data_IF_407527280731
#
_entry.id   IF_407527280731
#
_cell.length_a   1.000
_cell.length_b   1.000
_cell.length_c   1.000
_cell.angle_alpha   90.00
_cell.angle_beta   90.00
_cell.angle_gamma   90.00
#
_symmetry.space_group_name_H-M   'P 1'
#
loop_
_entity.id
_entity.type
_entity.pdbx_description
1 polymer ?
#
# COMPACT_ATOMS: atom_id res chain seq x y z
N UNK A 1 -2.71 9.58 -13.53
CA UNK A 1 -2.27 10.66 -12.53
C UNK A 1 -2.18 9.32 -11.23
N UNK A 2 -3.35 8.80 -11.13
CA UNK A 2 -3.21 7.67 -9.62
C UNK A 2 -2.24 6.83 -10.10
N UNK A 3 -1.76 6.23 -11.16
CA UNK A 3 -0.40 5.25 -10.95
C UNK A 3 0.48 5.84 -10.73
N UNK A 4 1.03 7.12 -10.38
CA UNK A 4 2.55 7.84 -10.41
C UNK A 4 2.05 7.96 -8.79
N UNK A 5 0.84 8.27 -8.31
CA UNK A 5 0.92 8.48 -6.91
C UNK A 5 0.90 7.09 -6.02
N UNK A 6 0.41 6.29 -6.56
CA UNK A 6 0.62 4.58 -5.96
C UNK A 6 2.28 4.38 -6.10
N UNK A 7 2.68 4.51 -7.38
CA UNK A 7 4.29 4.19 -7.44
C UNK A 7 5.45 4.94 -6.44
N UNK A 8 5.18 6.36 -6.53
CA UNK A 8 5.45 7.40 -5.56
C UNK A 8 5.08 7.02 -4.10
N UNK A 9 4.14 6.70 -3.11
CA UNK A 9 3.55 5.84 -2.33
C UNK A 9 4.82 4.66 -1.72
N UNK A 10 4.81 3.77 -2.82
CA UNK A 10 5.07 2.53 -3.10
C UNK A 10 6.75 3.12 -2.25
N UNK A 11 7.43 3.36 -2.95
CA UNK A 11 8.26 3.63 -3.29
C UNK A 11 9.30 4.46 -1.72
N UNK A 12 8.20 5.33 -0.93
CA UNK A 12 8.20 5.63 -0.45
C UNK A 12 8.36 5.30 1.38
N UNK A 13 7.27 3.94 0.76
CA UNK A 13 7.06 3.12 2.13
C UNK A 13 8.19 2.34 2.09
N UNK A 14 8.67 1.80 1.36
CA UNK A 14 9.38 0.66 1.15
C UNK A 14 10.80 1.43 1.73
N UNK A 15 11.12 2.92 1.43
CA UNK A 15 12.70 3.45 2.37
C UNK A 15 12.34 3.35 3.74
N UNK A 16 11.30 3.71 4.13
CA UNK A 16 10.43 3.79 5.35
C UNK A 16 10.45 3.14 6.31
N UNK A 17 10.00 2.14 5.94
CA UNK A 17 9.70 0.65 6.41
C UNK A 17 10.84 -0.29 6.48
N UNK A 18 11.47 -0.93 5.03
CA UNK A 18 11.81 -1.82 4.67
C UNK A 18 11.04 -2.93 4.76
N UNK A 19 11.28 -4.21 5.34
CA UNK A 19 11.63 -4.96 5.05
C UNK A 19 9.93 -5.41 6.00
N UNK A 20 9.67 -4.64 6.59
CA UNK A 20 7.84 -4.60 7.32
C UNK A 20 7.44 -3.96 6.85
N UNK A 21 7.13 -3.71 5.44
CA UNK A 21 6.44 -2.75 4.13
C UNK A 21 5.33 -3.36 3.73
N UNK A 22 5.47 -4.65 3.85
CA UNK A 22 4.51 -5.76 3.42
C UNK A 22 3.42 -5.58 4.63
N UNK A 23 3.67 -5.57 5.81
CA UNK A 23 2.91 -5.70 7.07
C UNK A 23 2.54 -4.92 7.87
N UNK A 24 3.15 -3.54 7.14
CA UNK A 24 2.38 -2.18 7.57
C UNK A 24 1.14 -2.14 6.36
N UNK A 25 1.16 -2.47 5.26
CA UNK A 25 0.60 -2.06 4.05
C UNK A 25 -0.80 -3.24 4.19
N UNK A 26 -0.25 -4.39 4.46
CA UNK A 26 -1.11 -5.41 5.08
C UNK A 26 -2.71 -4.82 6.14
N UNK A 27 -1.50 -4.03 7.06
CA UNK A 27 -2.89 -3.60 8.49
C UNK A 27 -3.60 -2.36 8.03
N UNK A 28 -3.07 -1.81 6.83
CA UNK A 28 -3.93 -0.72 6.52
C UNK A 28 -4.83 -1.15 5.67
N UNK A 29 -5.10 -2.09 5.09
CA UNK A 29 -6.31 -2.63 4.24
C UNK A 29 -6.74 -3.62 4.88
N UNK A 30 -6.41 -3.67 6.38
CA UNK A 30 -7.46 -4.81 7.09
C UNK A 30 -8.17 -3.61 7.91
N UNK A 31 -7.91 -2.58 8.32
CA UNK A 31 -8.21 -1.46 9.08
C UNK A 31 -8.93 -0.77 7.97
N UNK A 32 -9.12 -0.67 6.99
CA UNK A 32 -9.92 -0.04 5.76
C UNK A 32 -10.89 -1.27 5.74
N UNK A 33 -10.55 -1.91 5.99
CA UNK A 33 -12.02 -3.58 5.56
C UNK A 33 -12.53 -3.12 6.59
N UNK A 34 -12.20 -3.04 7.78
CA UNK A 34 -13.02 -3.23 9.13
C UNK A 34 -13.99 -1.75 9.38
N UNK A 35 -13.40 -0.71 8.51
CA UNK A 35 -14.37 0.26 8.47
C UNK A 35 -14.85 0.34 7.47
N UNK A 36 -15.44 -0.54 6.83
CA UNK A 36 -16.15 -0.35 5.42
C UNK A 36 -15.96 0.67 4.14
N UNK A 37 -14.33 0.68 4.68
CA UNK A 37 -14.07 1.15 3.33
C UNK A 37 -13.30 0.88 2.30
N UNK A 38 -14.16 0.24 1.28
CA UNK A 38 -13.47 -0.60 0.44
C UNK A 38 -12.30 0.28 -0.77
N UNK A 39 -12.67 1.67 -1.14
CA UNK A 39 -12.12 2.14 -1.92
C UNK A 39 -10.84 2.38 -1.32
N UNK A 40 -10.49 3.08 0.12
CA UNK A 40 -9.02 2.96 0.95
C UNK A 40 -8.22 0.93 0.70
N UNK A 41 -8.85 -0.18 1.13
CA UNK A 41 -8.70 -1.09 0.92
C UNK A 41 -8.26 -1.50 -0.20
N UNK A 42 -8.78 -1.49 -1.32
CA UNK A 42 -8.60 -1.46 -3.09
C UNK A 42 -7.19 -0.04 -2.80
N UNK A 43 -7.04 0.72 -2.82
CA UNK A 43 -5.82 1.83 -2.97
C UNK A 43 -4.54 1.24 -2.46
N UNK A 44 -4.81 1.00 -1.15
CA UNK A 44 -3.74 0.10 -0.15
C UNK A 44 -3.20 -1.27 -1.11
N UNK A 45 -4.23 -1.98 -1.76
CA UNK A 45 -4.08 -3.39 -2.15
C UNK A 45 -3.17 -2.87 -3.31
N UNK A 46 -3.29 -1.75 -4.31
CA UNK A 46 -2.62 -1.26 -5.50
C UNK A 46 -1.30 -0.76 -4.97
N UNK A 47 -1.02 -0.47 -3.65
CA UNK A 47 0.11 0.29 -3.28
C UNK A 47 1.20 -1.45 -2.88
N UNK A 48 1.04 -2.26 -2.46
CA UNK A 48 1.11 -3.59 -2.42
C UNK A 48 1.72 -4.40 -3.64
N UNK A 49 0.56 -4.10 -4.57
CA UNK A 49 1.03 -4.77 -5.84
C UNK A 49 2.69 -4.05 -6.42
N UNK A 50 2.26 -2.54 -6.80
CA UNK A 50 3.29 -1.46 -6.96
C UNK A 50 4.78 -2.43 -6.04
N UNK A 51 4.73 -2.32 -4.80
CA UNK A 51 5.55 -2.60 -3.85
C UNK A 51 6.20 -4.16 -4.80
N UNK A 52 5.61 -5.26 -4.81
CA UNK A 52 5.95 -6.30 -5.42
C UNK A 52 6.34 -6.16 -6.61
N UNK A 53 6.50 -5.29 -7.31
CA UNK A 53 6.71 -4.99 -8.57
C UNK A 53 8.25 -4.17 -8.55
N UNK A 54 8.16 -3.35 -7.45
CA UNK A 54 9.41 -2.65 -7.03
C UNK A 54 10.57 -3.19 -6.36
N UNK A 55 10.53 -4.85 -5.76
CA UNK A 55 11.27 -5.30 -4.77
C UNK A 55 11.54 -6.64 -5.76
#
# INVERSE_FOLDING_TARGET
MGDNDVWCLAWRMIVKYGDDVDAVITSEVDACTKQGDEDGADYWRRVLAAIDDLR
#
